data_IF_951914902639
#
_entry.id   IF_951914902639
#
_cell.length_a   1.000
_cell.length_b   1.000
_cell.length_c   1.000
_cell.angle_alpha   90.00
_cell.angle_beta   90.00
_cell.angle_gamma   90.00
#
_symmetry.space_group_name_H-M   'P 1'
#
loop_
_entity.id
_entity.type
_entity.pdbx_description
1 polymer ?
#
# COMPACT_ATOMS: atom_id res chain seq x y z
N UNK A 1 0.51 13.58 10.73
CA UNK A 1 -0.21 12.29 9.85
C UNK A 1 1.20 11.39 10.63
N UNK A 2 0.42 10.32 10.86
CA UNK A 2 0.94 8.62 11.06
C UNK A 2 0.67 8.33 10.08
N UNK A 3 2.15 7.66 9.30
CA UNK A 3 2.29 6.81 8.36
C UNK A 3 2.70 5.35 8.93
N UNK A 4 1.64 4.07 8.65
CA UNK A 4 2.11 2.65 9.33
C UNK A 4 2.03 2.09 8.32
N UNK A 5 3.56 1.05 8.16
CA UNK A 5 3.67 0.19 7.91
C UNK A 5 3.78 -1.55 8.84
N UNK A 6 3.79 -2.36 8.00
CA UNK A 6 3.64 -3.69 8.50
C UNK A 6 5.07 -3.25 9.50
N UNK A 7 6.49 -3.20 8.92
CA UNK A 7 7.31 -3.56 9.65
C UNK A 7 8.13 -2.66 9.68
N UNK A 8 8.63 -1.65 10.93
CA UNK A 8 9.51 -0.43 10.91
C UNK A 8 10.60 -0.28 9.81
N UNK A 9 11.10 -1.49 10.06
CA UNK A 9 12.57 -2.14 9.35
C UNK A 9 12.58 -2.01 7.71
N UNK A 10 11.22 -2.88 7.17
CA UNK A 10 11.24 -2.16 5.77
C UNK A 10 10.79 -0.62 5.77
N UNK A 11 9.84 0.25 6.63
CA UNK A 11 9.78 1.25 6.28
C UNK A 11 11.25 2.12 6.17
N UNK A 12 12.19 1.61 6.93
CA UNK A 12 13.62 2.73 6.72
C UNK A 12 13.60 2.57 5.01
N UNK A 13 13.80 1.10 4.72
CA UNK A 13 14.36 1.06 3.37
C UNK A 13 13.49 1.15 2.07
N UNK A 14 12.21 1.83 2.64
CA UNK A 14 11.11 2.04 1.61
C UNK A 14 10.85 3.94 1.86
N UNK A 15 9.63 3.81 1.92
CA UNK A 15 8.68 5.06 2.74
C UNK A 15 9.62 6.22 3.19
N UNK A 16 10.24 5.81 4.14
CA UNK A 16 11.24 6.78 4.79
C UNK A 16 12.58 7.25 3.86
N UNK A 17 12.99 6.66 3.28
CA UNK A 17 13.96 6.54 2.03
C UNK A 17 13.45 7.56 0.88
N UNK A 18 12.17 7.27 0.81
CA UNK A 18 11.32 8.47 -0.69
C UNK A 18 10.93 9.66 0.08
N UNK A 19 10.49 9.54 1.04
CA UNK A 19 10.24 10.67 1.93
C UNK A 19 11.35 11.79 2.32
N UNK A 20 12.52 11.27 2.63
CA UNK A 20 13.84 12.11 2.74
C UNK A 20 14.13 12.71 1.51
N UNK A 21 14.34 11.58 0.45
CA UNK A 21 14.10 12.21 -1.11
C UNK A 21 13.57 13.00 -1.85
N UNK A 22 12.21 12.84 -1.80
CA UNK A 22 11.17 14.11 -1.71
C UNK A 22 11.39 15.13 -0.89
N UNK A 23 11.56 15.45 0.53
CA UNK A 23 11.87 16.34 0.95
C UNK A 23 13.29 17.02 0.61
N UNK A 24 14.25 16.74 0.12
CA UNK A 24 15.23 16.90 -0.34
C UNK A 24 15.38 17.21 -1.50
N UNK A 25 14.73 16.85 -3.14
CA UNK A 25 14.17 17.24 -3.91
C UNK A 25 13.28 18.48 -4.19
N UNK A 26 12.66 18.80 -3.19
CA UNK A 26 11.86 20.00 -2.82
C UNK A 26 12.72 21.16 -2.49
N UNK A 27 13.88 20.86 -1.61
CA UNK A 27 14.18 21.66 -0.80
C UNK A 27 14.11 22.23 0.58
N UNK A 28 13.13 21.58 0.96
CA UNK A 28 12.52 21.56 2.33
C UNK A 28 13.09 20.65 3.44
N UNK A 29 13.99 19.42 3.20
CA UNK A 29 14.52 18.56 3.96
C UNK A 29 15.35 19.26 5.24
N UNK A 30 15.57 19.02 6.59
CA UNK A 30 16.26 19.84 7.63
C UNK A 30 16.75 18.41 8.29
N UNK A 31 17.41 17.42 8.03
CA UNK A 31 17.84 16.02 9.22
C UNK A 31 17.66 16.49 10.23
N UNK A 32 18.22 17.93 11.21
CA UNK A 32 18.23 18.02 12.69
C UNK A 32 16.58 17.80 13.08
N UNK A 33 15.54 18.10 12.13
CA UNK A 33 14.10 17.95 12.71
C UNK A 33 13.51 16.40 11.86
N UNK A 34 14.37 15.37 11.82
CA UNK A 34 13.97 14.22 11.73
C UNK A 34 14.82 13.23 13.05
N UNK A 35 14.04 13.13 14.40
CA UNK A 35 14.14 12.84 15.29
C UNK A 35 14.05 10.68 15.38
N UNK A 36 15.22 10.65 15.78
CA UNK A 36 15.01 8.86 15.96
C UNK A 36 15.14 8.00 14.50
N UNK A 37 15.07 8.94 13.03
CA UNK A 37 14.70 8.59 12.09
C UNK A 37 13.32 7.58 11.48
N UNK A 38 12.25 8.58 12.75
CA UNK A 38 11.32 8.09 12.65
C UNK A 38 10.29 8.84 12.66
N UNK A 39 10.57 10.54 13.04
CA UNK A 39 9.27 12.02 13.39
C UNK A 39 10.06 12.89 12.77
N UNK A 40 9.54 13.31 11.40
CA UNK A 40 9.80 14.72 11.08
C UNK A 40 8.45 15.64 11.24
N UNK A 41 9.81 16.91 11.88
CA UNK A 41 8.78 18.22 12.66
C UNK A 41 9.20 19.21 11.85
N UNK A 42 7.42 20.03 11.20
CA UNK A 42 7.91 20.83 10.36
C UNK A 42 7.75 22.10 11.02
N UNK A 43 8.02 23.59 10.34
CA UNK A 43 8.31 24.34 11.14
C UNK A 43 6.96 25.27 11.37
N UNK A 44 5.98 24.92 11.42
CA UNK A 44 4.41 24.67 11.95
C UNK A 44 4.32 24.47 12.83
N UNK A 45 5.00 23.32 13.06
CA UNK A 45 4.43 22.29 14.17
C UNK A 45 4.05 20.91 13.98
N UNK A 46 3.77 20.93 12.83
CA UNK A 46 2.75 19.84 11.85
C UNK A 46 4.04 18.80 11.87
N UNK A 47 4.17 17.13 12.32
CA UNK A 47 4.54 16.08 12.32
C UNK A 47 4.13 15.13 11.20
N UNK A 48 5.07 14.82 11.02
CA UNK A 48 4.86 13.07 10.47
C UNK A 48 5.88 12.16 10.97
N UNK A 49 5.13 11.21 11.46
CA UNK A 49 5.75 9.97 12.17
C UNK A 49 5.45 8.71 11.40
N UNK A 50 6.44 7.84 11.39
CA UNK A 50 6.69 6.27 10.80
C UNK A 50 6.47 5.41 11.84
N UNK A 51 5.06 4.55 11.73
CA UNK A 51 5.46 3.72 12.53
C UNK A 51 5.32 1.91 11.90
N UNK A 52 5.79 1.26 12.56
CA UNK A 52 5.82 -0.40 12.77
C UNK A 52 4.86 -0.72 12.75
N UNK A 53 4.01 -1.57 12.28
CA UNK A 53 3.14 -2.47 13.21
C UNK A 53 3.43 -4.08 13.69
N UNK A 54 4.39 -3.99 13.48
CA UNK A 54 5.26 -5.30 14.15
C UNK A 54 5.16 -5.33 15.28
N UNK A 55 4.76 -4.23 16.32
CA UNK A 55 4.74 -4.27 17.67
C UNK A 55 3.23 -4.37 17.93
N UNK A 56 3.00 -5.51 19.18
CA UNK A 56 1.49 -5.47 19.37
C UNK A 56 0.63 -4.12 20.26
N UNK A 57 1.62 -3.71 20.77
CA UNK A 57 0.54 -2.64 21.62
C UNK A 57 0.59 -1.18 20.89
N UNK A 58 0.80 -0.99 19.51
CA UNK A 58 1.45 0.12 18.62
C UNK A 58 -0.22 0.88 18.67
N UNK A 59 -1.72 0.19 18.64
CA UNK A 59 -2.56 0.64 18.71
C UNK A 59 -3.38 1.06 20.01
N UNK A 60 -2.72 0.63 21.16
CA UNK A 60 -3.51 1.06 22.21
C UNK A 60 -2.51 1.95 22.80
N UNK A 61 -1.46 2.87 22.30
CA UNK A 61 -0.77 3.92 22.54
C UNK A 61 -0.78 5.42 21.66
N UNK A 62 -1.32 4.69 20.20
CA UNK A 62 -1.55 5.66 19.70
C UNK A 62 -2.56 6.91 20.02
N UNK A 63 -2.30 7.87 20.44
CA UNK A 63 -3.32 9.17 20.83
C UNK A 63 -3.34 9.59 19.16
N UNK A 64 -4.01 9.18 18.22
CA UNK A 64 -3.99 10.14 16.97
C UNK A 64 -5.37 10.71 17.01
N UNK A 65 -5.45 11.98 16.92
CA UNK A 65 -6.02 13.06 16.37
C UNK A 65 -5.32 13.39 15.19
N UNK A 66 -5.85 12.98 14.07
CA UNK A 66 -5.22 13.23 12.67
C UNK A 66 -5.34 12.28 11.52
N UNK A 67 -4.44 12.33 10.71
CA UNK A 67 -4.63 11.76 9.25
C UNK A 67 -3.70 10.56 10.05
N UNK A 68 -3.99 9.61 9.58
CA UNK A 68 -3.36 7.72 9.05
C UNK A 68 -3.25 7.71 7.65
N UNK A 69 -2.25 7.60 7.38
CA UNK A 69 -1.62 6.58 6.12
C UNK A 69 -1.74 5.13 6.28
N UNK A 70 -2.01 4.30 5.66
CA UNK A 70 -1.58 2.55 5.94
C UNK A 70 -0.44 2.45 4.44
N UNK A 71 0.35 1.90 4.68
CA UNK A 71 1.57 2.11 3.58
C UNK A 71 1.18 0.00 3.21
N UNK A 72 0.82 -0.09 2.13
CA UNK A 72 0.37 -1.57 2.29
C UNK A 72 -0.15 -2.37 3.25
N UNK A 73 -1.26 -2.01 3.39
CA UNK A 73 -2.45 -2.12 4.27
C UNK A 73 -3.00 -3.51 4.00
N UNK A 74 -3.12 -4.12 2.80
CA UNK A 74 -2.95 -5.55 2.87
C UNK A 74 -2.03 -6.42 3.51
N UNK A 75 -0.95 -5.91 4.19
CA UNK A 75 0.04 -6.77 5.02
C UNK A 75 -0.61 -7.08 6.61
N UNK A 76 -1.40 -5.70 6.68
CA UNK A 76 -1.92 -5.82 8.53
C UNK A 76 -2.56 -6.45 8.64
N UNK A 77 -2.34 -6.80 10.05
CA UNK A 77 -3.41 -7.78 10.52
C UNK A 77 -5.01 -6.61 10.61
N UNK A 78 -5.76 -7.63 10.07
CA UNK A 78 -7.60 -6.11 10.43
C UNK A 78 -6.97 -5.41 11.69
N UNK A 79 -7.33 -6.78 12.89
CA UNK A 79 -7.26 -5.49 14.41
C UNK A 79 -6.63 -4.13 14.43
N UNK A 80 -5.60 -4.68 13.94
CA UNK A 80 -4.23 -3.53 13.93
C UNK A 80 -4.77 -2.27 13.04
N UNK A 81 -5.45 -2.60 12.29
CA UNK A 81 -6.11 -1.41 11.36
C UNK A 81 -7.33 -0.81 11.52
N UNK A 82 -7.56 -1.54 12.59
CA UNK A 82 -9.27 -1.09 13.37
C UNK A 82 -8.95 -0.31 13.89
N UNK A 83 -8.16 -0.75 15.14
CA UNK A 83 -7.77 -0.22 16.54
C UNK A 83 -6.92 1.33 16.32
N UNK A 84 -6.22 1.14 15.51
CA UNK A 84 -5.68 2.95 14.38
C UNK A 84 -7.09 3.26 13.94
N UNK A 85 -7.67 2.92 13.22
CA UNK A 85 -8.57 3.96 12.27
C UNK A 85 -9.58 4.10 12.80
N UNK A 86 -10.03 3.71 13.75
CA UNK A 86 -11.11 4.27 15.10
C UNK A 86 -10.94 5.30 15.67
N UNK A 87 -9.41 5.48 15.67
CA UNK A 87 -8.74 6.62 16.46
C UNK A 87 -8.44 7.81 15.45
N UNK A 88 -8.66 7.81 14.13
CA UNK A 88 -7.84 9.30 12.95
C UNK A 88 -9.40 9.46 12.79
N UNK A 89 -8.94 10.42 12.30
CA UNK A 89 -9.95 11.42 11.55
C UNK A 89 -10.33 11.37 10.19
N UNK A 90 -8.49 10.89 9.41
CA UNK A 90 -8.95 10.48 7.85
C UNK A 90 -7.69 9.51 8.30
N UNK A 91 -8.35 8.61 7.19
CA UNK A 91 -7.59 7.41 6.65
C UNK A 91 -7.49 7.40 5.22
N UNK A 92 -6.25 7.21 4.74
CA UNK A 92 -5.57 6.94 3.82
C UNK A 92 -5.14 5.52 3.83
N UNK A 93 -5.09 4.70 2.50
CA UNK A 93 -4.51 3.60 2.89
C UNK A 93 -4.01 3.10 0.91
N UNK A 94 -2.78 2.52 0.99
CA UNK A 94 -2.89 2.34 -0.52
C UNK A 94 -2.41 0.62 0.04
N UNK A 95 -2.68 -0.28 -1.47
CA UNK A 95 -2.35 -1.54 -1.29
C UNK A 95 -2.02 -2.22 -2.49
N UNK A 96 -1.71 -3.29 -2.87
CA UNK A 96 -1.48 -4.10 -3.84
C UNK A 96 -2.47 -4.98 -3.93
N UNK A 97 -3.11 -5.17 -4.91
CA UNK A 97 -4.46 -6.29 -4.98
C UNK A 97 -3.84 -7.86 -5.20
N UNK A 98 -2.75 -7.95 -4.46
CA UNK A 98 -2.12 -9.60 -5.09
C UNK A 98 -3.10 -10.56 -4.94
N UNK A 99 -3.68 -10.20 -3.50
CA UNK A 99 -4.56 -11.47 -2.81
C UNK A 99 -6.08 -10.44 -2.13
N UNK A 100 -7.00 -10.98 -2.08
CA UNK A 100 -8.18 -10.65 -1.34
C UNK A 100 -8.12 -10.16 0.04
N UNK A 101 -8.02 -9.22 0.70
CA UNK A 101 -7.55 -8.54 2.00
C UNK A 101 -9.39 -8.78 2.94
N UNK A 102 -8.66 -8.20 4.01
CA UNK A 102 -9.90 -7.64 4.72
C UNK A 102 -10.24 -6.02 4.21
N UNK A 103 -9.27 -5.55 2.87
CA UNK A 103 -9.67 -4.16 2.56
C UNK A 103 -11.08 -4.36 1.67
N UNK A 104 -11.26 -5.19 0.77
CA UNK A 104 -12.17 -5.63 -0.26
C UNK A 104 -13.21 -5.68 0.65
N UNK A 105 -13.18 -6.74 1.41
CA UNK A 105 -14.44 -7.51 2.32
C UNK A 105 -15.41 -6.22 3.48
N UNK A 106 -14.35 -5.39 3.86
CA UNK A 106 -14.66 -4.58 5.08
C UNK A 106 -14.75 -3.41 4.56
N UNK A 107 -13.49 -2.36 4.30
CA UNK A 107 -13.47 -1.01 3.69
C UNK A 107 -13.61 -0.25 2.91
N UNK A 108 -13.34 -1.21 1.59
CA UNK A 108 -14.17 -0.72 0.57
C UNK A 108 -15.61 -0.52 0.43
N UNK A 109 -16.17 -1.67 1.42
CA UNK A 109 -17.56 -1.83 1.45
C UNK A 109 -18.46 -0.40 2.11
N UNK A 110 -17.36 0.62 3.22
CA UNK A 110 -18.04 1.25 3.79
C UNK A 110 -18.73 2.57 2.81
N UNK A 111 -19.62 3.37 3.27
CA UNK A 111 -20.14 4.48 2.52
C UNK A 111 -19.61 5.04 2.82
N UNK A 112 -18.53 5.71 3.44
CA UNK A 112 -17.91 7.18 3.71
C UNK A 112 -16.43 6.84 3.01
N UNK A 113 -16.23 5.22 2.25
CA UNK A 113 -14.97 5.64 1.26
C UNK A 113 -14.76 5.63 -0.25
N UNK A 114 -13.34 6.23 -0.60
CA UNK A 114 -13.40 6.42 -1.88
C UNK A 114 -12.04 5.33 -2.49
N UNK A 115 -12.73 4.82 -3.55
CA UNK A 115 -11.80 4.25 -3.66
C UNK A 115 -11.12 4.52 -4.99
N UNK A 116 -9.66 4.56 -5.60
CA UNK A 116 -8.97 4.79 -6.85
C UNK A 116 -8.48 3.72 -7.33
N UNK A 117 -8.44 3.11 -8.08
CA UNK A 117 -7.52 1.96 -8.67
C UNK A 117 -6.54 2.93 -9.91
N UNK A 118 -5.31 2.58 -9.53
CA UNK A 118 -4.34 2.94 -10.63
C UNK A 118 -3.49 1.56 -10.89
N UNK A 119 -2.83 1.76 -11.97
CA UNK A 119 -2.39 0.62 -12.42
C UNK A 119 -1.50 1.13 -13.62
N UNK A 120 -0.61 0.35 -14.05
CA UNK A 120 0.72 0.70 -14.94
C UNK A 120 0.53 1.91 -16.13
N UNK A 121 -0.80 1.87 -16.53
CA UNK A 121 -0.90 2.95 -17.95
C UNK A 121 -1.35 3.55 -17.38
N UNK A 122 -1.73 4.04 -16.37
CA UNK A 122 -1.70 5.60 -15.67
C UNK A 122 -0.62 6.12 -15.37
N UNK A 123 0.92 5.42 -15.34
CA UNK A 123 1.85 6.38 -15.07
C UNK A 123 2.58 6.55 -15.89
N UNK A 124 2.46 7.36 -16.46
CA UNK A 124 3.38 8.30 -17.53
C UNK A 124 4.72 8.20 -17.50
N UNK A 125 5.62 8.00 -15.86
CA UNK A 125 6.60 7.55 -15.82
C UNK A 125 7.03 5.94 -15.69
N UNK A 126 6.39 5.42 -16.13
CA UNK A 126 6.74 3.38 -15.67
C UNK A 126 7.78 3.12 -16.68
N UNK A 127 8.77 2.88 -16.18
CA UNK A 127 9.92 2.48 -16.82
C UNK A 127 9.60 1.49 -18.00
N UNK A 128 10.14 1.70 -19.58
CA UNK A 128 9.65 0.85 -20.05
C UNK A 128 9.72 -0.98 -20.00
N UNK A 129 10.52 -1.03 -19.48
CA UNK A 129 10.99 -2.92 -19.34
C UNK A 129 9.86 -3.08 -18.03
N UNK A 130 9.68 -2.32 -17.18
CA UNK A 130 7.97 -2.63 -16.55
C UNK A 130 6.82 -2.97 -17.66
N UNK A 131 6.07 -2.00 -17.93
CA UNK A 131 5.56 -2.22 -18.76
C UNK A 131 5.52 -3.31 -19.87
N UNK A 132 6.76 -3.57 -20.57
CA UNK A 132 6.68 -4.61 -21.36
C UNK A 132 6.78 -6.20 -20.23
N UNK A 133 7.11 -6.39 -19.29
CA UNK A 133 6.92 -7.25 -18.67
C UNK A 133 5.65 -7.42 -18.63
N UNK A 134 4.80 -6.31 -18.28
CA UNK A 134 2.95 -6.72 -18.21
C UNK A 134 2.97 -7.25 -19.25
N UNK A 135 2.89 -6.43 -19.83
CA UNK A 135 2.58 -6.79 -21.52
C UNK A 135 2.99 -8.15 -21.86
N UNK A 136 3.87 -8.48 -21.38
CA UNK A 136 4.39 -10.51 -21.69
C UNK A 136 3.46 -11.48 -20.63
N UNK A 137 2.90 -10.60 -19.77
CA UNK A 137 2.45 -11.20 -19.13
C UNK A 137 0.15 -11.72 -19.65
N UNK A 138 0.23 -10.32 -20.03
CA UNK A 138 -1.17 -10.57 -21.33
C UNK A 138 -1.13 -11.28 -22.22
N UNK A 139 0.21 -11.31 -23.36
CA UNK A 139 0.29 -12.51 -23.75
C UNK A 139 0.59 -13.82 -23.66
N UNK A 140 1.10 -14.21 -22.65
CA UNK A 140 1.54 -15.45 -22.11
C UNK A 140 -0.24 -15.81 -21.52
N UNK A 141 -0.81 -14.93 -20.77
CA UNK A 141 -2.02 -15.49 -20.05
C UNK A 141 -3.63 -15.53 -20.99
N UNK A 142 -3.54 -14.74 -21.95
CA UNK A 142 -4.21 -14.87 -22.81
C UNK A 142 -4.37 -15.41 -24.38
N UNK A 143 -5.33 -15.47 -25.21
CA UNK A 143 -5.45 -15.51 -26.51
C UNK A 143 -5.74 -14.69 -26.89
N UNK A 144 -5.51 -13.97 -28.31
CA UNK A 144 -6.12 -12.91 -29.21
C UNK A 144 -7.63 -12.92 -29.22
N UNK A 145 -8.35 -13.99 -28.89
CA UNK A 145 -10.01 -13.55 -28.66
C UNK A 145 -10.54 -13.04 -26.86
N UNK A 146 -9.65 -13.32 -26.23
CA UNK A 146 -10.03 -13.03 -25.03
C UNK A 146 -9.60 -14.00 -24.51
N UNK A 147 -10.07 -15.13 -24.32
CA UNK A 147 -9.96 -16.96 -23.80
C UNK A 147 -8.88 -16.43 -22.63
N UNK A 148 -8.70 -17.28 -21.58
CA UNK A 148 -7.15 -17.43 -20.86
C UNK A 148 -6.62 -18.39 -21.33
N UNK A 149 -5.74 -18.45 -21.70
CA UNK A 149 -4.89 -19.73 -22.28
C UNK A 149 -3.88 -20.29 -21.14
N UNK A 150 -3.31 -19.28 -20.08
CA UNK A 150 -2.80 -19.11 -18.56
C UNK A 150 -3.21 -18.83 -17.67
N UNK A 151 -4.11 -19.63 -16.57
CA UNK A 151 -4.13 -18.70 -15.42
C UNK A 151 -3.14 -18.14 -14.72
N UNK A 152 -2.06 -18.44 -14.90
CA UNK A 152 -1.18 -17.58 -13.49
C UNK A 152 -0.70 -16.76 -14.35
N UNK A 153 -0.36 -16.66 -15.73
CA UNK A 153 0.08 -14.80 -16.69
C UNK A 153 -1.13 -14.60 -16.40
N UNK A 154 -2.52 -14.82 -17.27
CA UNK A 154 -3.12 -14.07 -17.05
C UNK A 154 -3.91 -13.46 -15.78
N UNK A 155 -3.75 -13.91 -14.28
CA UNK A 155 -3.60 -13.31 -12.84
C UNK A 155 -2.76 -12.66 -12.64
N UNK A 156 -1.32 -12.75 -13.08
CA UNK A 156 -0.28 -11.56 -12.88
C UNK A 156 -0.52 -10.04 -13.66
N UNK A 157 -1.40 -10.46 -14.86
CA UNK A 157 -1.64 -9.42 -15.56
C UNK A 157 -3.19 -8.62 -15.10
N UNK A 158 -4.05 -9.15 -14.67
CA UNK A 158 -4.64 -8.49 -13.99
C UNK A 158 -4.52 -7.99 -13.00
N UNK A 159 -3.57 -8.65 -11.96
CA UNK A 159 -3.09 -7.97 -11.03
C UNK A 159 -2.54 -6.57 -11.22
N UNK A 160 -1.09 -6.95 -11.51
CA UNK A 160 0.02 -6.08 -12.17
C UNK A 160 -0.49 -4.93 -12.86
N UNK A 161 -1.33 -5.40 -14.16
CA UNK A 161 -1.83 -4.68 -15.10
C UNK A 161 -2.79 -4.01 -15.28
N UNK A 162 -3.86 -4.36 -14.71
CA UNK A 162 -5.52 -3.53 -14.49
C UNK A 162 -5.75 -3.26 -13.03
N UNK A 163 -4.72 -3.81 -12.04
CA UNK A 163 -4.98 -3.56 -10.85
C UNK A 163 -6.12 -4.07 -10.11
N UNK A 164 -6.66 -5.32 -10.43
CA UNK A 164 -7.50 -6.36 -9.73
C UNK A 164 -7.34 -6.99 -8.81
N UNK A 165 -8.16 -7.45 -8.48
CA UNK A 165 -7.71 -8.04 -6.79
C UNK A 165 -7.15 -9.87 -7.85
N UNK A 166 -6.10 -10.22 -6.85
CA UNK A 166 -5.97 -11.89 -7.56
C UNK A 166 -6.24 -12.72 -6.81
N UNK A 167 -6.40 -13.98 -7.92
CA UNK A 167 -7.22 -14.79 -6.80
C UNK A 167 -5.71 -16.28 -6.67
N UNK A 168 -5.99 -16.51 -5.63
CA UNK A 168 -5.01 -17.63 -5.05
C UNK A 168 -5.22 -18.94 -5.60
N UNK A 169 -3.76 -18.81 -7.07
CA UNK A 169 -3.61 -19.63 -7.77
C UNK A 169 -2.72 -20.70 -7.35
N UNK A 170 -3.20 -22.23 -7.31
CA UNK A 170 -2.62 -23.04 -6.83
C UNK A 170 -3.17 -24.27 -5.29
N UNK A 171 -4.25 -23.37 -4.60
CA UNK A 171 -4.78 -23.90 -4.40
C UNK A 171 -5.37 -25.37 -4.19
N UNK A 172 -4.61 -26.49 -3.74
CA UNK A 172 -5.02 -27.78 -3.87
C UNK A 172 -6.28 -27.68 -3.60
N UNK A 173 -6.74 -27.21 -2.39
CA UNK A 173 -8.10 -27.55 -1.62
C UNK A 173 -8.83 -26.33 -1.74
N UNK A 174 -10.16 -26.37 -2.15
CA UNK A 174 -10.73 -24.49 -2.45
C UNK A 174 -12.31 -25.09 -1.71
N UNK A 175 -12.15 -26.20 -0.48
CA UNK A 175 -13.64 -26.49 -0.09
C UNK A 175 -12.50 -26.92 1.69
N UNK A 176 -12.35 -26.14 2.30
CA UNK A 176 -12.98 -26.27 3.81
C UNK A 176 -14.32 -25.91 5.10
#
# INVERSE_FOLDING_TARGET
>A
INIVSHQLSKARITVIKDFRYIMSDFGIYDPDKFRGGVEYTFENGSMIRFIGADRMDIGKGLRTRGWVFFNEANRLAYETYRQISSRAEKVILDYNADFESYIERRVNVLPDTAFLRVNVYDNEMAPENEVKEIESYKEQGYNPDGTIKDEYFANLYNVYGLGMVGRSIGAVFTNW
#
